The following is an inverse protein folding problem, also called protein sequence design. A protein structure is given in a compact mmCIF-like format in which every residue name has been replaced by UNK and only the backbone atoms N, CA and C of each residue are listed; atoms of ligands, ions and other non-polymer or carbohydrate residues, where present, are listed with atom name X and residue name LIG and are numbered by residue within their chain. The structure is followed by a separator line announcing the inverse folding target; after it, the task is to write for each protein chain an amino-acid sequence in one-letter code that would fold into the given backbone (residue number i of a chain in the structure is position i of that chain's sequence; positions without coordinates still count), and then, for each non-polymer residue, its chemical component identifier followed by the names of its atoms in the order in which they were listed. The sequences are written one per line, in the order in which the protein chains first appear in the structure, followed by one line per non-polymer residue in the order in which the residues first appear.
data_IF_899920945795
#
_entry.id   IF_899920945795
#
_cell.length_a   1.000
_cell.length_b   1.000
_cell.length_c   1.000
_cell.angle_alpha   90.00
_cell.angle_beta   90.00
_cell.angle_gamma   90.00
#
_symmetry.space_group_name_H-M   'P 1'
#
loop_
_entity.id
_entity.type
_entity.pdbx_description
1 polymer ?
#
# COMPACT_ATOMS: atom_id res chain seq x y z
N UNK A 1 4.22 -6.81 -30.03
CA UNK A 1 4.69 -7.34 -29.05
C UNK A 1 3.87 -8.48 -28.32
N UNK A 2 4.07 -9.31 -28.37
CA UNK A 2 2.80 -10.36 -27.63
C UNK A 2 3.86 -10.38 -26.17
N UNK A 3 3.10 -10.32 -25.17
CA UNK A 3 3.84 -10.88 -23.73
C UNK A 3 2.13 -11.60 -23.06
N UNK A 4 3.00 -11.97 -22.00
CA UNK A 4 1.93 -13.00 -20.80
C UNK A 4 1.68 -11.77 -20.05
N UNK A 5 0.19 -11.86 -19.53
CA UNK A 5 -0.52 -10.95 -18.49
C UNK A 5 -1.64 -11.83 -17.69
N UNK A 6 -1.76 -11.21 -16.50
CA UNK A 6 -2.96 -11.60 -16.14
C UNK A 6 -4.24 -10.95 -16.12
N UNK A 7 -5.23 -11.43 -16.47
CA UNK A 7 -6.34 -10.63 -17.05
C UNK A 7 -7.61 -10.83 -16.52
N UNK A 8 -8.61 -10.57 -16.60
CA UNK A 8 -9.92 -10.91 -15.54
C UNK A 8 -11.49 -10.60 -16.56
N UNK A 9 -12.31 -10.91 -17.13
CA UNK A 9 -12.95 -10.86 -17.92
C UNK A 9 -14.78 -10.29 -16.80
N UNK A 10 -14.98 -10.76 -15.87
CA UNK A 10 -15.69 -10.28 -15.08
C UNK A 10 -14.95 -9.97 -13.27
N UNK A 11 -15.69 -9.39 -12.40
CA UNK A 11 -15.50 -9.64 -10.91
C UNK A 11 -16.00 -10.62 -10.19
N UNK A 12 -15.24 -11.02 -9.60
CA UNK A 12 -15.22 -12.84 -8.37
C UNK A 12 -14.07 -12.84 -7.81
N UNK A 13 -14.03 -14.45 -7.24
CA UNK A 13 -12.95 -14.56 -6.60
C UNK A 13 -12.00 -14.71 -7.31
N UNK A 14 -10.56 -15.60 -6.61
CA UNK A 14 -9.12 -15.32 -7.51
C UNK A 14 -9.07 -16.01 -8.66
N UNK A 15 -10.15 -16.98 -8.90
CA UNK A 15 -10.22 -18.11 -9.99
C UNK A 15 -10.59 -17.39 -11.35
N UNK A 16 -11.27 -15.85 -11.09
CA UNK A 16 -11.60 -15.30 -12.48
C UNK A 16 -10.15 -14.70 -13.25
N UNK A 17 -9.03 -14.47 -12.40
CA UNK A 17 -7.75 -14.03 -12.91
C UNK A 17 -7.32 -15.67 -14.62
N UNK A 18 -6.54 -14.58 -14.96
CA UNK A 18 -6.23 -15.57 -16.34
C UNK A 18 -4.97 -15.51 -16.95
N UNK A 19 -4.41 -16.14 -17.01
CA UNK A 19 -2.77 -15.84 -17.85
C UNK A 19 -3.02 -16.21 -19.19
N UNK A 20 -2.74 -14.61 -19.67
CA UNK A 20 -3.29 -14.86 -21.25
C UNK A 20 -2.18 -13.81 -22.12
N UNK A 21 -1.91 -13.89 -23.28
CA UNK A 21 -1.01 -13.31 -24.20
C UNK A 21 -2.23 -11.83 -24.68
N UNK A 22 -1.51 -11.15 -24.63
CA UNK A 22 -1.77 -9.69 -24.66
C UNK A 22 -0.84 -9.07 -25.73
N UNK A 23 -0.63 -8.25 -26.99
CA UNK A 23 0.03 -7.89 -27.83
C UNK A 23 0.12 -6.17 -27.04
N UNK A 24 0.84 -6.21 -27.25
CA UNK A 24 1.37 -4.47 -26.57
C UNK A 24 2.17 -3.66 -28.18
N UNK A 25 1.49 -3.05 -28.14
CA UNK A 25 1.71 -2.10 -28.90
C UNK A 25 3.17 -1.02 -28.91
N UNK A 26 3.77 -0.34 -29.89
CA UNK A 26 4.30 0.60 -29.43
C UNK A 26 4.18 1.49 -28.77
N UNK A 27 5.11 2.15 -27.77
CA UNK A 27 5.23 3.46 -27.02
C UNK A 27 4.28 4.85 -27.94
N UNK A 28 3.45 5.53 -27.62
CA UNK A 28 3.20 6.59 -28.38
C UNK A 28 3.63 7.89 -27.64
N UNK A 29 3.59 9.05 -28.02
CA UNK A 29 3.94 10.65 -27.12
C UNK A 29 3.85 10.05 -25.95
N UNK A 30 4.89 10.39 -25.31
CA UNK A 30 4.53 10.37 -23.57
C UNK A 30 4.11 9.03 -23.02
N UNK A 31 4.65 8.11 -23.72
CA UNK A 31 4.52 6.60 -23.30
C UNK A 31 6.33 6.16 -23.19
N UNK A 32 6.12 5.02 -22.23
CA UNK A 32 7.34 4.34 -22.28
C UNK A 32 6.90 2.80 -22.02
N UNK A 33 7.27 1.82 -22.83
CA UNK A 33 6.93 0.42 -22.75
C UNK A 33 8.56 -0.30 -21.53
N UNK A 34 7.88 -1.10 -20.43
CA UNK A 34 8.52 -1.57 -19.57
C UNK A 34 8.27 -2.92 -19.23
N UNK A 35 9.25 -3.27 -19.31
CA UNK A 35 9.43 -4.62 -18.87
C UNK A 35 9.92 -5.23 -17.33
N UNK A 36 8.44 -5.94 -16.95
CA UNK A 36 8.69 -5.90 -15.47
C UNK A 36 10.19 -7.22 -15.29
N UNK A 37 10.70 -6.92 -14.03
CA UNK A 37 11.36 -7.28 -13.26
C UNK A 37 10.87 -8.15 -11.87
N UNK A 38 10.16 -7.61 -11.32
CA UNK A 38 9.60 -7.56 -10.37
C UNK A 38 8.03 -6.83 -10.42
N UNK A 39 6.96 -7.44 -9.42
CA UNK A 39 5.33 -7.20 -9.38
C UNK A 39 5.12 -6.94 -7.98
N UNK A 40 4.69 -5.90 -7.57
CA UNK A 40 3.69 -5.66 -5.72
C UNK A 40 2.18 -6.09 -6.07
N UNK A 41 2.11 -7.19 -5.31
CA UNK A 41 1.35 -7.57 -4.87
C UNK A 41 0.68 -6.51 -3.80
N UNK A 42 -0.52 -6.21 -4.04
CA UNK A 42 -1.89 -5.25 -3.20
C UNK A 42 -2.77 -5.68 -2.56
N UNK A 43 -3.44 -4.94 -1.43
CA UNK A 43 -4.75 -5.81 -1.16
C UNK A 43 -5.48 -4.85 -2.29
N UNK A 44 -5.70 -3.58 -2.14
CA UNK A 44 -6.19 -2.97 -3.69
C UNK A 44 -6.38 -3.70 -5.26
N UNK A 45 -5.89 -4.56 -5.52
CA UNK A 45 -5.57 -5.42 -6.36
C UNK A 45 -7.15 -6.47 -6.11
N UNK A 46 -7.31 -6.99 -4.84
CA UNK A 46 -8.62 -7.70 -4.69
C UNK A 46 -9.94 -6.47 -4.88
N UNK A 47 -9.41 -5.45 -4.35
CA UNK A 47 -10.88 -4.26 -4.73
C UNK A 47 -11.67 -4.74 -6.14
N UNK A 48 -9.93 -4.44 -7.00
CA UNK A 48 -10.23 -4.49 -8.21
C UNK A 48 -10.96 -5.83 -9.05
N UNK A 49 -10.25 -6.53 -8.53
CA UNK A 49 -10.80 -8.29 -8.77
C UNK A 49 -12.17 -8.40 -8.55
N UNK A 50 -12.64 -8.13 -7.64
CA UNK A 50 -14.26 -8.42 -6.59
C UNK A 50 -14.82 -7.21 -7.31
N UNK A 51 -14.82 -6.73 -7.56
CA UNK A 51 -15.82 -5.51 -8.26
C UNK A 51 -16.22 -4.69 -6.77
N UNK A 52 -15.33 -4.48 -5.59
CA UNK A 52 -15.46 -3.29 -4.86
C UNK A 52 -15.02 -2.13 -5.21
N UNK A 53 -14.28 -1.78 -5.69
CA UNK A 53 -13.64 -0.77 -6.93
C UNK A 53 -13.89 -1.05 -8.72
N UNK A 54 -14.91 -0.79 -8.99
CA UNK A 54 -15.40 -1.13 -10.24
C UNK A 54 -14.03 -0.79 -11.70
N UNK A 55 -14.15 -1.83 -12.68
CA UNK A 55 -13.25 -1.30 -13.95
C UNK A 55 -14.12 -1.80 -14.88
N UNK A 56 -13.68 -1.19 -16.19
CA UNK A 56 -14.33 -1.97 -16.84
C UNK A 56 -13.56 -2.83 -17.56
N UNK A 57 -14.37 -3.98 -17.89
CA UNK A 57 -13.93 -5.15 -18.87
C UNK A 57 -13.87 -5.40 -19.88
N UNK A 58 -12.86 -6.12 -20.60
CA UNK A 58 -11.99 -7.02 -19.93
C UNK A 58 -10.88 -5.72 -19.44
N UNK A 59 -10.46 -6.56 -18.02
CA UNK A 59 -9.01 -5.76 -17.97
C UNK A 59 -8.08 -6.23 -17.28
N UNK A 60 -6.83 -5.54 -16.85
CA UNK A 60 -5.76 -5.90 -16.43
C UNK A 60 -5.85 -6.27 -14.64
N UNK A 61 -4.97 -6.24 -13.79
CA UNK A 61 -5.11 -6.23 -12.65
C UNK A 61 -3.67 -5.71 -12.05
N UNK A 62 -3.57 -4.74 -10.70
CA UNK A 62 -1.92 -4.81 -10.25
C UNK A 62 -1.80 -3.18 -10.65
N UNK A 63 -1.34 -2.43 -9.72
CA UNK A 63 -1.17 -0.89 -9.80
C UNK A 63 0.68 -0.68 -9.50
N UNK A 64 1.39 -1.67 -9.30
CA UNK A 64 2.41 -1.85 -8.95
C UNK A 64 3.84 -2.07 -9.15
N UNK A 65 5.02 -2.14 -9.81
CA UNK A 65 5.83 -3.12 -10.32
C UNK A 65 6.98 -2.01 -10.30
N UNK A 66 8.50 -3.11 -10.30
CA UNK A 66 9.97 -2.35 -10.87
C UNK A 66 10.26 -3.16 -12.71
N UNK A 67 11.10 -2.30 -13.10
CA UNK A 67 11.44 -3.01 -14.34
C UNK A 67 12.67 -2.15 -15.44
N UNK A 68 12.51 -2.21 -16.48
CA UNK A 68 13.65 -1.78 -17.19
C UNK A 68 13.12 -1.15 -18.27
N UNK A 69 13.51 -0.03 -18.65
CA UNK A 69 12.73 0.49 -19.98
C UNK A 69 13.31 0.02 -21.16
N UNK A 70 12.24 -0.89 -22.09
CA UNK A 70 12.97 -1.28 -23.32
C UNK A 70 12.50 0.02 -24.69
N UNK A 71 11.50 1.01 -24.79
CA UNK A 71 11.53 1.77 -25.63
C UNK A 71 10.56 2.92 -24.88
N UNK A 72 10.78 4.08 -25.72
CA UNK A 72 10.03 5.21 -25.27
C UNK A 72 9.57 5.74 -26.86
N UNK A 73 8.23 6.52 -26.31
CA UNK A 73 7.53 7.24 -26.93
C UNK A 73 8.05 9.08 -26.94
N UNK A 74 7.48 9.43 -28.37
CA UNK A 74 8.58 10.76 -29.05
C UNK A 74 7.84 11.87 -27.29
N UNK A 75 8.48 12.50 -27.11
CA UNK A 75 8.68 13.43 -25.93
C UNK A 75 9.11 13.16 -24.18
N UNK A 76 8.89 11.76 -24.00
CA UNK A 76 9.81 11.51 -23.30
C UNK A 76 11.44 11.91 -22.73
N UNK A 77 11.24 12.77 -22.27
CA UNK A 77 12.83 13.24 -22.10
C UNK A 77 13.79 13.00 -20.52
N UNK A 78 12.76 12.78 -19.64
CA UNK A 78 13.74 12.16 -18.38
C UNK A 78 13.90 10.88 -17.94
N UNK A 79 13.38 9.83 -19.03
CA UNK A 79 14.06 8.26 -18.47
C UNK A 79 14.82 8.38 -20.44
N UNK A 80 15.40 7.40 -20.38
CA UNK A 80 16.26 6.35 -21.21
C UNK A 80 15.82 4.88 -21.43
N UNK A 81 16.16 4.23 -22.61
CA UNK A 81 15.94 3.02 -22.60
C UNK A 81 17.08 2.27 -21.61
N UNK A 82 17.06 1.44 -21.03
CA UNK A 82 17.92 0.65 -19.96
C UNK A 82 17.67 1.21 -18.83
N UNK A 83 16.95 2.07 -18.48
CA UNK A 83 16.71 3.26 -17.15
C UNK A 83 15.95 2.23 -16.20
N UNK A 84 16.66 1.94 -15.34
CA UNK A 84 15.53 1.23 -13.88
C UNK A 84 14.44 1.90 -13.50
N UNK A 85 13.47 1.36 -13.55
CA UNK A 85 12.01 2.55 -13.08
C UNK A 85 11.49 1.58 -12.29
N UNK A 86 10.40 2.11 -11.48
CA UNK A 86 9.65 1.37 -10.51
C UNK A 86 8.49 2.81 -10.52
N UNK A 87 7.21 2.34 -10.31
CA UNK A 87 5.80 2.91 -10.27
C UNK A 87 4.98 2.13 -8.86
N UNK A 88 4.05 3.25 -8.55
CA UNK A 88 2.76 2.82 -8.04
C UNK A 88 1.61 3.79 -8.96
N UNK A 89 0.44 3.45 -9.30
CA UNK A 89 -0.80 4.24 -9.73
C UNK A 89 -0.28 4.05 -11.29
N UNK A 90 -0.58 4.92 -11.91
CA UNK A 90 -1.55 4.64 -13.47
C UNK A 90 -2.70 3.98 -13.88
N UNK A 91 -2.58 3.41 -15.15
CA UNK A 91 -3.41 2.63 -15.68
C UNK A 91 -3.61 1.23 -15.27
N UNK A 92 -4.19 0.59 -14.97
CA UNK A 92 -4.13 -0.90 -14.29
C UNK A 92 -3.75 -2.02 -14.88
N UNK A 93 -3.29 -2.81 -14.63
CA UNK A 93 -2.21 -4.04 -15.60
C UNK A 93 -0.82 -4.25 -15.44
N UNK A 94 -0.52 -3.91 -13.81
CA UNK A 94 0.86 -4.33 -13.75
C UNK A 94 1.78 -5.79 -13.65
N UNK A 95 0.18 -6.14 -13.54
CA UNK A 95 0.59 -8.03 -13.73
C UNK A 95 0.76 -8.43 -15.09
N UNK A 96 2.07 -8.07 -15.74
CA UNK A 96 1.94 -8.54 -17.41
C UNK A 96 3.78 -9.00 -16.95
N UNK A 97 4.15 -9.39 -18.37
CA UNK A 97 5.27 -9.56 -18.11
C UNK A 97 5.99 -7.83 -18.42
N UNK A 98 5.40 -7.38 -19.41
CA UNK A 98 5.85 -5.79 -19.67
C UNK A 98 4.59 -4.86 -19.95
N UNK A 99 4.40 -3.95 -20.24
CA UNK A 99 3.84 -2.65 -20.44
C UNK A 99 3.73 -1.68 -20.85
N UNK A 100 2.75 -1.05 -22.00
CA UNK A 100 3.10 0.09 -22.19
C UNK A 100 2.61 1.04 -21.65
N UNK A 101 2.70 2.18 -20.92
CA UNK A 101 2.52 2.97 -19.70
C UNK A 101 2.72 4.74 -19.88
N UNK A 102 2.14 5.80 -19.10
CA UNK A 102 2.28 6.80 -19.39
C UNK A 102 3.72 6.48 -18.81
N UNK A 103 5.20 7.82 -19.35
CA UNK A 103 6.61 7.97 -18.43
C UNK A 103 6.53 8.67 -17.81
N UNK A 104 5.16 9.59 -17.42
CA UNK A 104 5.11 10.42 -16.35
C UNK A 104 4.91 9.83 -14.79
N UNK A 105 4.49 8.64 -14.59
CA UNK A 105 4.46 7.73 -13.83
C UNK A 105 5.37 6.74 -13.12
N UNK A 106 6.37 6.80 -14.19
CA UNK A 106 7.61 6.08 -13.82
C UNK A 106 8.32 7.08 -13.40
N UNK A 107 9.40 6.39 -12.06
CA UNK A 107 10.29 6.91 -11.21
C UNK A 107 11.87 5.61 -11.29
N UNK A 108 12.76 6.73 -11.72
CA UNK A 108 14.32 5.98 -11.51
C UNK A 108 14.15 5.09 -10.18
N UNK A 109 14.84 3.82 -10.11
CA UNK A 109 14.92 3.75 -9.36
C UNK A 109 16.98 3.77 -8.84
N UNK A 110 17.04 4.91 -7.41
CA UNK A 110 18.45 4.56 -7.04
C UNK A 110 19.48 3.77 -7.19
N UNK A 111 20.65 4.11 -7.52
CA UNK A 111 21.72 2.99 -6.59
C UNK A 111 21.26 2.53 -5.44
N UNK A 112 21.70 1.38 -5.14
CA UNK A 112 21.21 0.99 -3.62
C UNK A 112 20.01 0.35 -3.24
N UNK A 113 19.19 0.50 -4.46
CA UNK A 113 17.54 -0.48 -3.69
C UNK A 113 17.80 -1.22 -5.39
N UNK A 114 17.16 -2.72 -5.04
CA UNK A 114 16.79 -3.80 -5.86
C UNK A 114 15.61 -3.27 -6.46
N UNK A 115 15.35 -3.97 -7.96
CA UNK A 115 13.85 -4.17 -8.35
C UNK A 115 12.58 -4.64 -7.48
N UNK A 116 13.19 -5.95 -6.72
CA UNK A 116 12.23 -6.50 -6.16
C UNK A 116 12.15 -5.52 -4.91
N UNK A 117 13.05 -4.52 -4.05
CA UNK A 117 12.84 -3.87 -3.16
C UNK A 117 11.79 -2.75 -3.25
N UNK A 118 12.10 -2.16 -4.84
CA UNK A 118 11.24 -1.14 -4.99
C UNK A 118 9.88 -1.67 -5.49
N UNK A 119 9.57 -2.61 -6.25
CA UNK A 119 8.54 -3.59 -6.41
C UNK A 119 7.72 -3.70 -5.08
N UNK A 120 8.43 -3.73 -3.87
CA UNK A 120 7.84 -4.13 -3.09
C UNK A 120 6.93 -2.78 -2.33
N UNK A 121 7.69 -1.74 -2.40
CA UNK A 121 7.75 -0.57 -1.59
C UNK A 121 7.05 0.56 -1.96
N UNK A 122 7.14 0.57 -3.26
CA UNK A 122 6.67 1.98 -4.06
C UNK A 122 4.86 2.46 -3.51
N UNK A 123 4.20 1.00 -3.84
CA UNK A 123 2.52 1.49 -3.11
C UNK A 123 2.51 1.76 -1.84
N UNK A 124 3.22 1.05 -1.13
CA UNK A 124 3.01 0.65 0.41
C UNK A 124 3.86 2.01 1.04
N UNK A 125 5.04 2.13 0.64
CA UNK A 125 5.75 3.01 1.13
C UNK A 125 5.73 4.70 0.86
N UNK A 126 5.07 4.62 -0.28
CA UNK A 126 4.52 6.35 -0.56
C UNK A 126 2.91 6.40 -0.06
N UNK A 127 2.58 5.22 0.51
CA UNK A 127 0.91 5.46 1.13
C UNK A 127 1.27 5.77 2.66
N UNK A 128 2.59 5.27 3.30
CA UNK A 128 2.97 5.43 4.51
C UNK A 128 3.24 6.81 4.51
N UNK A 129 4.45 7.46 3.46
CA UNK A 129 4.09 8.87 3.63
C UNK A 129 3.41 9.68 3.46
N UNK A 130 2.87 9.49 2.73
CA UNK A 130 1.63 10.59 2.72
C UNK A 130 0.73 10.68 3.70
N UNK A 131 0.55 9.26 4.39
CA UNK A 131 -0.57 9.20 5.66
C UNK A 131 -0.01 9.58 6.73
N UNK A 132 1.88 9.98 6.83
CA UNK A 132 2.56 10.62 8.48
C UNK A 132 2.93 11.50 7.66
N UNK A 133 2.84 12.11 6.76
CA UNK A 133 3.62 13.24 6.65
C UNK A 133 2.71 14.62 6.32
N UNK A 134 1.95 14.02 5.35
CA UNK A 134 0.62 14.59 4.57
C UNK A 134 -0.86 14.83 5.12
N UNK A 135 -1.57 13.39 5.32
CA UNK A 135 -2.68 13.36 5.61
C UNK A 135 -2.57 13.80 6.82
N UNK A 136 -2.25 13.31 8.14
CA UNK A 136 -1.92 13.94 9.53
C UNK A 136 -0.44 13.96 10.00
N UNK A 137 0.16 14.93 9.50
CA UNK A 137 1.69 15.20 9.78
C UNK A 137 2.03 15.20 11.62
N UNK A 138 2.60 13.30 11.48
CA UNK A 138 3.05 13.30 13.34
C UNK A 138 4.13 14.01 13.77
N UNK A 139 4.06 14.38 15.01
CA UNK A 139 5.66 15.06 15.75
C UNK A 139 5.73 13.99 16.87
N UNK A 140 7.12 14.25 16.84
CA UNK A 140 8.24 13.20 17.94
C UNK A 140 7.32 13.02 19.46
N UNK A 141 7.27 12.57 20.10
CA UNK A 141 6.47 12.29 21.07
C UNK A 141 4.72 11.82 20.99
N UNK A 142 4.62 11.88 19.95
CA UNK A 142 3.30 11.74 19.74
C UNK A 142 3.01 10.07 19.74
N UNK A 143 1.95 9.56 20.53
CA UNK A 143 1.80 7.94 20.40
C UNK A 143 0.10 7.99 19.41
N UNK A 144 0.49 6.46 18.40
CA UNK A 144 -0.77 6.75 17.16
C UNK A 144 -0.91 5.42 17.30
N UNK A 145 -1.79 4.94 16.85
CA UNK A 145 -2.76 3.63 16.49
C UNK A 145 -2.65 3.65 15.37
N UNK A 146 -2.09 2.35 14.38
CA UNK A 146 -2.06 2.22 12.81
C UNK A 146 -2.44 0.41 13.15
N UNK A 147 -3.73 0.12 12.52
CA UNK A 147 -4.02 -1.14 12.13
C UNK A 147 -3.03 -1.89 11.29
N UNK A 148 -3.78 -3.47 11.32
CA UNK A 148 -2.44 -4.51 10.81
C UNK A 148 -1.39 -4.30 10.28
N UNK A 149 -0.43 -4.03 11.38
CA UNK A 149 0.68 -3.70 11.98
C UNK A 149 1.75 -5.00 10.92
N UNK A 150 1.57 -5.58 10.72
CA UNK A 150 1.94 -7.05 10.41
C UNK A 150 2.53 -7.17 9.11
N UNK A 151 1.36 -6.43 8.26
CA UNK A 151 1.23 -6.18 6.36
C UNK A 151 2.21 -5.44 6.47
N UNK A 152 2.25 -5.41 4.44
CA UNK A 152 3.45 -4.44 3.94
C UNK A 152 3.45 -3.15 4.71
N UNK A 153 2.36 -2.57 4.20
CA UNK A 153 2.04 -1.05 5.01
C UNK A 153 2.90 -0.61 6.33
N UNK A 154 1.81 -1.58 7.18
CA UNK A 154 2.28 -1.43 8.58
C UNK A 154 4.00 -1.84 8.83
N UNK A 155 3.77 -2.51 8.36
CA UNK A 155 5.78 -2.89 8.44
C UNK A 155 6.57 -1.77 8.53
N UNK A 156 6.18 -1.12 7.17
CA UNK A 156 6.91 0.13 6.90
C UNK A 156 6.43 1.44 7.70
N UNK A 157 5.73 1.54 8.31
CA UNK A 157 5.13 2.68 9.06
C UNK A 157 5.67 2.20 10.28
N UNK A 158 5.82 1.09 10.48
CA UNK A 158 6.47 1.13 12.31
C UNK A 158 7.89 1.51 12.17
N UNK A 159 8.37 0.96 11.12
CA UNK A 159 9.63 1.55 11.48
C UNK A 159 10.07 2.95 11.29
N UNK A 160 9.29 3.89 9.87
CA UNK A 160 9.01 5.26 9.54
C UNK A 160 8.74 5.75 11.22
N UNK A 161 7.55 5.68 11.88
CA UNK A 161 7.38 6.23 12.60
C UNK A 161 8.49 5.74 14.03
N UNK A 162 8.62 4.70 14.35
CA UNK A 162 9.80 5.12 15.27
C UNK A 162 11.44 5.59 15.01
N UNK A 163 11.60 5.84 13.71
CA UNK A 163 12.22 7.08 13.35
C UNK A 163 12.44 8.47 13.16
N UNK A 164 10.49 9.13 13.41
CA UNK A 164 10.10 10.24 13.80
C UNK A 164 10.18 9.93 15.51
N UNK A 165 9.90 9.13 16.12
CA UNK A 165 10.54 9.67 17.82
C UNK A 165 8.73 9.36 17.85
N UNK A 166 7.88 8.89 17.43
CA UNK A 166 6.49 8.38 17.35
C UNK A 166 6.42 7.41 18.17
N UNK A 167 5.60 7.17 18.91
CA UNK A 167 4.89 5.36 19.49
C UNK A 167 3.67 5.02 18.79
N UNK A 168 4.28 3.75 18.17
CA UNK A 168 3.38 3.84 17.79
C UNK A 168 2.49 2.18 18.70
N UNK A 169 1.48 2.07 18.45
CA UNK A 169 0.70 0.79 18.75
C UNK A 169 0.06 0.27 17.70
N UNK A 170 -0.07 -1.17 17.90
CA UNK A 170 -0.51 -1.86 16.29
C UNK A 170 -1.36 -2.82 16.91
N UNK A 171 -1.81 -3.40 16.15
CA UNK A 171 -2.76 -4.62 15.82
C UNK A 171 -2.34 -5.63 14.89
N UNK A 172 -2.59 -6.65 15.58
CA UNK A 172 -2.38 -8.25 14.56
C UNK A 172 -2.89 -9.15 15.34
N UNK A 173 -2.93 -10.46 14.28
CA UNK A 173 -4.13 -11.48 15.04
C UNK A 173 -3.30 -12.55 15.00
N UNK A 174 -2.01 -12.92 15.06
CA UNK A 174 -1.25 -14.06 15.93
C UNK A 174 -0.02 -13.65 16.77
N UNK A 175 0.47 -14.48 17.58
CA UNK A 175 2.01 -14.31 18.13
C UNK A 175 2.94 -13.79 17.35
N UNK A 176 3.47 -14.63 16.23
CA UNK A 176 3.94 -14.40 15.36
C UNK A 176 4.26 -13.23 14.51
N UNK A 177 2.80 -12.85 14.16
CA UNK A 177 2.89 -11.35 13.55
C UNK A 177 3.02 -10.41 14.44
N UNK A 178 2.93 -10.25 16.05
CA UNK A 178 3.08 -9.65 16.95
C UNK A 178 4.50 -9.51 16.69
N UNK A 179 4.99 -10.27 17.20
CA UNK A 179 6.81 -10.53 17.15
C UNK A 179 7.02 -9.93 16.06
N UNK A 180 6.86 -9.97 14.65
CA UNK A 180 7.06 -9.58 13.39
C UNK A 180 6.78 -7.45 13.74
N UNK A 181 5.64 -7.72 13.74
CA UNK A 181 5.29 -6.04 14.09
C UNK A 181 6.14 -5.26 15.37
N UNK A 182 6.24 -6.00 16.54
CA UNK A 182 7.28 -4.92 17.52
C UNK A 182 8.80 -5.46 16.81
N UNK A 183 10.06 -6.32 16.03
CA UNK A 183 10.73 -6.31 15.86
C UNK A 183 10.59 -4.91 14.91
N UNK A 184 9.51 -4.48 13.93
CA UNK A 184 9.72 -3.50 13.08
C UNK A 184 8.74 -2.25 13.61
N UNK A 185 9.09 -1.75 14.96
CA UNK A 185 9.24 -0.33 15.29
C UNK A 185 8.04 -0.54 15.88
N UNK A 186 7.09 -1.21 16.18
CA UNK A 186 5.93 -1.07 17.47
C UNK A 186 6.18 -1.05 19.01
N UNK A 187 5.68 0.30 19.32
CA UNK A 187 6.08 -0.06 20.91
C UNK A 187 5.28 -0.93 21.77
N UNK A 188 3.94 -0.98 21.31
CA UNK A 188 2.79 -1.91 22.07
C UNK A 188 1.93 -2.49 20.90
N UNK A 189 1.65 -4.00 20.58
CA UNK A 189 1.06 -4.98 19.78
C UNK A 189 -0.10 -5.73 20.49
N UNK A 190 -1.15 -5.07 20.15
CA UNK A 190 -2.30 -5.62 20.17
C UNK A 190 -2.65 -6.89 19.72
N UNK A 191 -2.90 -7.85 20.34
CA UNK A 191 -3.71 -9.26 19.51
C UNK A 191 -5.47 -9.06 19.85
N UNK A 192 -5.70 -8.54 18.67
CA UNK A 192 -7.16 -7.94 18.33
C UNK A 192 -8.24 -9.52 18.48
N UNK A 193 -7.52 -10.69 18.69
CA UNK A 193 -8.22 -11.81 18.58
C UNK A 193 -8.73 -12.06 20.13
N UNK A 194 -7.90 -11.64 21.10
CA UNK A 194 -7.60 -12.10 22.49
C UNK A 194 -8.25 -10.77 23.22
N UNK A 195 -7.35 -9.78 22.80
CA UNK A 195 -7.85 -8.28 23.80
C UNK A 195 -8.86 -7.32 22.87
N UNK A 196 -9.66 -6.70 23.57
CA UNK A 196 -10.56 -5.85 22.99
C UNK A 196 -9.28 -4.35 23.28
N UNK A 197 -8.72 -3.84 21.41
CA UNK A 197 -8.26 -2.98 21.30
C UNK A 197 -8.11 -1.77 21.48
N UNK A 198 -9.53 -1.37 21.97
CA UNK A 198 -9.79 -0.31 22.35
C UNK A 198 -9.42 0.00 23.53
N UNK A 199 -10.45 -0.77 24.85
CA UNK A 199 -9.25 -0.85 26.02
C UNK A 199 -8.00 -1.10 25.97
N UNK A 200 -7.07 -1.32 24.94
CA UNK A 200 -5.80 -1.96 24.90
C UNK A 200 -5.22 -0.29 24.87
N UNK A 201 -5.44 0.11 24.18
CA UNK A 201 -5.37 1.45 23.70
C UNK A 201 -5.87 2.70 24.29
N UNK A 202 -6.72 2.62 25.05
CA UNK A 202 -6.90 3.65 25.97
C UNK A 202 -6.20 3.24 27.79
N UNK A 203 -5.87 1.67 28.09
CA UNK A 203 -4.74 1.53 28.92
C UNK A 203 -3.45 2.58 28.92
N UNK A 204 -3.28 2.02 27.35
CA UNK A 204 -1.31 2.61 26.98
C UNK A 204 -1.47 4.33 27.62
N UNK A 205 -2.53 4.73 26.55
CA UNK A 205 -2.78 6.28 27.14
C UNK A 205 -3.08 6.77 27.86
N UNK A 206 -3.11 6.66 29.20
CA UNK A 206 -3.90 6.18 30.02
C UNK A 206 -5.28 7.25 30.19
N UNK A 207 -6.17 6.72 29.22
CA UNK A 207 -7.30 6.87 28.77
C UNK A 207 -7.45 8.21 28.04
N UNK A 208 -6.35 8.93 27.63
CA UNK A 208 -6.26 10.30 26.81
C UNK A 208 -6.32 9.93 25.47
N UNK A 209 -6.56 8.95 24.94
CA UNK A 209 -6.62 8.35 23.59
C UNK A 209 -5.98 8.81 22.56
N UNK A 210 -5.57 8.25 21.30
CA UNK A 210 -4.56 8.72 20.05
C UNK A 210 -4.80 10.21 19.47
N UNK A 211 -3.82 11.45 19.30
CA UNK A 211 -4.54 12.21 18.06
C UNK A 211 -5.08 11.41 16.42
N UNK A 212 -4.38 10.61 16.53
CA UNK A 212 -4.63 9.63 14.87
C UNK A 212 -4.89 8.44 15.29
N UNK A 213 -5.93 7.86 14.53
CA UNK A 213 -6.07 6.51 14.00
C UNK A 213 -5.62 5.91 12.48
N UNK A 214 -4.78 5.48 12.04
CA UNK A 214 -4.39 5.03 10.68
C UNK A 214 -5.62 3.31 10.66
N UNK A 215 -6.23 3.38 9.48
CA UNK A 215 -6.97 1.88 8.82
C UNK A 215 -7.07 1.59 7.95
N UNK A 216 -6.84 0.66 7.72
CA UNK A 216 -7.12 0.00 6.49
C UNK A 216 -7.67 -1.16 6.67
N UNK A 217 -8.24 -1.25 7.68
CA UNK A 217 -9.13 -2.88 8.18
C UNK A 217 -10.31 -2.62 7.33
N UNK A 218 -11.30 -0.94 7.93
CA UNK A 218 -12.44 -0.35 8.06
C UNK A 218 -13.66 -1.87 8.78
N UNK A 219 -14.17 -2.11 8.20
CA UNK A 219 -15.63 -2.43 8.45
C UNK A 219 -15.72 -3.14 10.05
N UNK A 220 -14.95 -4.33 10.15
CA UNK A 220 -14.50 -4.45 11.78
C UNK A 220 -13.63 -3.45 12.24
N UNK A 221 -13.44 -2.71 12.15
CA UNK A 221 -12.62 -1.75 13.37
C UNK A 221 -12.99 -0.27 13.32
N UNK A 222 -13.90 0.25 12.52
CA UNK A 222 -14.13 1.75 11.88
C UNK A 222 -14.58 2.41 13.09
N UNK A 223 -15.70 1.69 13.80
CA UNK A 223 -16.57 1.93 15.03
C UNK A 223 -15.62 2.22 16.42
N UNK A 224 -14.91 0.64 16.90
CA UNK A 224 -13.72 1.13 17.90
C UNK A 224 -12.32 1.90 17.01
N UNK A 225 -11.88 2.32 15.96
CA UNK A 225 -10.70 3.37 15.41
C UNK A 225 -11.49 4.09 16.22
N UNK A 226 -12.50 5.05 16.11
CA UNK A 226 -13.10 6.49 16.73
C UNK A 226 -13.12 6.33 17.73
N UNK A 227 -13.52 5.25 18.93
CA UNK A 227 -13.38 5.37 20.30
C UNK A 227 -12.19 5.68 20.96
N UNK A 228 -10.81 4.83 20.13
CA UNK A 228 -9.82 5.06 20.37
C UNK A 228 -9.08 6.56 20.48
N UNK A 229 -9.95 7.41 19.78
CA UNK A 229 -9.39 8.64 19.73
C UNK A 229 -9.69 10.13 20.70
N UNK A 230 -8.80 10.71 20.56
CA UNK A 230 -8.72 11.59 21.58
C UNK A 230 -9.75 12.89 21.28
N UNK A 231 -10.62 13.83 21.66
CA UNK A 231 -11.40 14.60 21.00
C UNK A 231 -10.60 15.62 20.13
N UNK A 232 -11.26 15.72 19.16
CA UNK A 232 -10.72 16.49 18.10
C UNK A 232 -9.81 15.70 17.33
N UNK A 233 -9.49 14.39 17.51
CA UNK A 233 -8.55 13.47 17.33
C UNK A 233 -8.91 13.05 15.43
N UNK A 234 -7.40 12.51 14.59
CA UNK A 234 -8.52 12.09 13.22
C UNK A 234 -8.52 10.91 13.52
N UNK A 235 -9.36 10.51 12.02
CA UNK A 235 -9.80 8.86 11.72
C UNK A 235 -8.84 9.17 10.42
N UNK A 236 -7.99 8.54 9.79
CA UNK A 236 -7.14 8.18 8.73
C UNK A 236 -7.93 7.09 8.07
N UNK A 237 -9.07 6.57 7.57
CA UNK A 237 -9.60 5.45 6.77
C UNK A 237 -9.06 5.37 5.57
N UNK A 238 -7.78 4.28 5.23
CA UNK A 238 -7.37 4.18 4.06
C UNK A 238 -7.47 2.95 3.72
N UNK A 239 -8.43 1.74 3.92
CA UNK A 239 -8.20 0.72 3.43
C UNK A 239 -9.87 -0.01 3.80
N UNK A 240 -10.05 -1.32 2.90
CA UNK A 240 -11.43 -1.99 3.42
C UNK A 240 -11.00 -3.28 3.59
N UNK A 241 -10.04 -3.61 4.12
CA UNK A 241 -9.50 -5.04 4.28
C UNK A 241 -10.45 -6.32 4.89
N UNK A 242 -11.37 -6.01 5.39
CA UNK A 242 -12.64 -6.15 6.28
C UNK A 242 -14.24 -6.58 5.72
N UNK A 243 -14.20 -5.71 4.61
CA UNK A 243 -14.97 -4.94 4.01
C UNK A 243 -14.90 -3.58 3.85
N UNK A 244 -16.26 -3.34 3.35
CA UNK A 244 -16.51 -1.13 3.37
C UNK A 244 -17.10 -1.45 4.59
N UNK A 245 -17.04 0.24 4.95
CA UNK A 245 -17.66 0.62 6.13
C UNK A 245 -18.86 1.09 5.94
N UNK A 246 -20.04 0.93 6.61
CA UNK A 246 -21.58 0.81 6.65
C UNK A 246 -21.55 2.53 6.43
N UNK A 247 -22.45 3.05 6.24
CA UNK A 247 -23.07 4.32 5.99
C UNK A 247 -23.38 4.76 7.63
N UNK A 248 -23.00 6.40 7.88
CA UNK A 248 -23.16 6.43 8.82
C UNK A 248 -23.57 7.57 9.28
N UNK A 249 -24.35 8.44 10.09
CA UNK A 249 -24.30 9.79 10.23
C UNK A 249 -23.01 10.80 10.84
N UNK A 250 -22.96 12.00 9.82
CA UNK A 250 -21.94 12.89 10.44
C UNK A 250 -21.87 12.79 11.92
N UNK A 251 -22.75 13.37 12.39
CA UNK A 251 -23.22 13.87 13.93
C UNK A 251 -22.61 12.82 15.15
N UNK A 252 -22.30 11.76 14.37
CA UNK A 252 -20.99 10.70 15.01
C UNK A 252 -20.03 10.97 15.78
N UNK A 253 -19.19 11.83 14.36
CA UNK A 253 -18.16 12.34 14.89
C UNK A 253 -17.82 13.33 15.77
N UNK A 254 -19.58 14.54 16.16
CA UNK A 254 -19.36 15.41 17.34
C UNK A 254 -19.77 14.49 18.62
N UNK A 255 -20.52 13.47 18.52
CA UNK A 255 -20.80 12.67 19.77
C UNK A 255 -19.83 11.71 19.93
N UNK A 256 -18.67 11.43 19.44
CA UNK A 256 -17.31 10.46 19.55
C UNK A 256 -16.31 11.80 20.27
N UNK A 257 -16.56 13.08 20.20
CA UNK A 257 -15.22 14.62 20.44
C UNK A 257 -14.99 15.15 19.23
N UNK A 258 -15.83 15.61 18.65
CA UNK A 258 -15.34 16.58 17.23
C UNK A 258 -14.53 16.29 16.39
N UNK A 259 -14.88 14.98 15.70
CA UNK A 259 -13.61 14.18 15.24
C UNK A 259 -13.45 14.28 13.77
N UNK A 260 -12.50 14.82 13.11
CA UNK A 260 -11.80 14.85 11.88
C UNK A 260 -11.86 13.22 11.34
N UNK A 261 -12.58 13.07 10.19
CA UNK A 261 -12.35 12.15 9.15
C UNK A 261 -11.93 12.47 7.46
N UNK A 262 -11.20 11.35 7.73
CA UNK A 262 -10.46 11.87 5.78
C UNK A 262 -10.26 10.38 4.95
N UNK A 263 -10.95 10.31 4.26
CA UNK A 263 -10.58 8.78 3.37
C UNK A 263 -9.42 9.18 2.07
N UNK A 264 -8.45 9.17 2.64
CA UNK A 264 -6.96 9.05 1.37
C UNK A 264 -6.91 8.29 -0.01
N UNK A 265 -6.67 8.44 -0.83
CA UNK A 265 -5.83 7.99 -1.78
C UNK A 265 -4.81 8.37 -2.44
N UNK A 266 -3.64 7.32 -2.22
CA UNK A 266 -2.08 7.62 -2.96
C UNK A 266 -2.20 8.40 -4.29
N UNK A 267 -2.92 8.23 -4.97
CA UNK A 267 -3.42 8.82 -6.73
C UNK A 267 -3.43 10.36 -6.59
N UNK A 268 -4.08 10.36 -5.72
CA UNK A 268 -4.28 12.20 -5.00
C UNK A 268 -3.13 12.62 -4.29
N UNK A 269 -2.50 12.04 -3.71
CA UNK A 269 -1.29 12.61 -2.93
C UNK A 269 0.15 12.31 -3.71
N UNK A 270 -0.22 12.09 -5.08
CA UNK A 270 0.69 11.82 -6.33
C UNK A 270 0.25 12.13 -7.78
N UNK A 271 -0.63 13.11 -7.35
CA UNK A 271 -1.25 13.52 -8.73
C UNK A 271 -0.31 13.97 -9.93
N UNK A 272 0.63 14.73 -9.00
CA UNK A 272 1.52 15.80 -10.27
C UNK A 272 2.81 15.17 -10.64
N UNK A 273 3.20 15.17 -11.64
CA UNK A 273 4.80 14.62 -11.43
C UNK A 273 6.24 14.93 -10.36
N UNK A 274 5.64 16.28 -9.75
CA UNK A 274 6.37 16.75 -8.52
C UNK A 274 5.88 16.05 -7.28
N UNK A 275 4.70 15.84 -7.22
CA UNK A 275 4.32 15.29 -5.93
C UNK A 275 5.08 13.51 -5.67
N UNK A 276 4.42 13.04 -7.36
CA UNK A 276 5.06 11.75 -6.91
C UNK A 276 6.76 11.20 -6.84
N UNK A 277 7.61 12.30 -7.26
CA UNK A 277 8.95 12.33 -7.22
C UNK A 277 9.17 12.84 -5.40
N UNK A 278 8.35 14.08 -4.87
CA UNK A 278 9.00 14.28 -3.30
C UNK A 278 8.90 12.89 -2.82
N UNK A 279 7.26 12.60 -2.82
CA UNK A 279 6.95 11.17 -1.69
C UNK A 279 8.01 9.84 -2.21
N UNK A 280 8.41 10.17 -3.55
CA UNK A 280 9.37 8.31 -4.04
C UNK A 280 10.99 8.63 -3.21
N UNK A 281 11.39 9.95 -3.37
CA UNK A 281 12.73 10.75 -3.13
C UNK A 281 12.60 10.21 -1.31
N UNK A 282 11.42 11.01 -0.81
CA UNK A 282 11.42 10.30 0.34
C UNK A 282 11.46 8.92 1.11
N UNK A 283 10.77 8.25 0.56
CA UNK A 283 10.76 6.78 0.62
C UNK A 283 12.10 6.43 0.27
N UNK A 284 13.01 6.45 -0.82
CA UNK A 284 14.13 6.35 -1.10
C UNK A 284 14.97 6.61 0.00
N UNK A 285 15.09 7.64 0.61
CA UNK A 285 15.94 8.19 1.81
C UNK A 285 15.98 7.78 2.57
N UNK A 286 15.14 7.09 3.28
CA UNK A 286 14.35 6.45 4.40
C UNK A 286 14.92 4.96 4.44
N UNK A 287 14.67 4.25 3.02
CA UNK A 287 15.30 2.63 2.89
C UNK A 287 16.33 2.75 2.61
N UNK A 288 17.28 4.07 2.09
CA UNK A 288 18.96 3.86 1.69
C UNK A 288 19.74 4.43 3.22
N UNK A 289 18.84 5.02 3.80
CA UNK A 289 19.37 5.48 5.36
C UNK A 289 19.55 4.50 6.28
N UNK A 290 18.73 3.35 5.67
CA UNK A 290 18.74 2.22 6.92
C UNK A 290 17.13 2.24 7.74
N UNK A 291 16.32 3.25 7.74
CA UNK A 291 15.41 3.50 8.83
C UNK A 291 14.68 2.77 8.85
N UNK A 292 14.32 2.45 7.76
CA UNK A 292 13.30 1.52 7.19
C UNK A 292 13.76 0.32 5.90
N UNK A 293 13.40 -1.27 6.84
CA UNK A 293 13.94 -2.50 5.70
C UNK A 293 13.23 -2.67 5.15
N UNK A 294 13.15 -3.01 4.03
CA UNK A 294 11.83 -3.54 3.39
C UNK A 294 11.99 -5.01 3.04
N UNK A 295 10.70 -5.56 3.65
CA UNK A 295 10.55 -7.18 3.72
C UNK A 295 10.04 -8.05 2.65
N UNK A 296 10.42 -8.46 1.83
CA UNK A 296 10.02 -9.20 1.06
C UNK A 296 9.50 -10.71 1.63
N UNK A 297 8.35 -11.34 2.06
CA UNK A 297 7.67 -12.31 2.73
C UNK A 297 7.88 -13.32 2.33
N UNK A 298 7.26 -13.26 1.03
CA UNK A 298 6.73 -14.14 -0.47
C UNK A 298 6.71 -13.55 -1.33
N UNK A 299 7.02 -14.68 -2.19
CA UNK A 299 7.28 -14.91 -4.14
C UNK A 299 6.38 -15.57 -4.66
N UNK A 300 5.74 -15.24 -5.67
CA UNK A 300 4.96 -16.32 -6.36
C UNK A 300 5.48 -15.65 -8.01
N UNK A 301 5.69 -16.97 -9.01
CA UNK A 301 5.87 -16.85 -10.42
C UNK A 301 4.02 -15.60 -10.60
N UNK A 302 4.41 -14.83 -11.59
CA UNK A 302 3.48 -13.93 -12.14
C UNK A 302 2.07 -15.01 -12.57
N UNK A 303 2.29 -15.82 -13.08
CA UNK A 303 0.91 -16.94 -13.40
C UNK A 303 0.50 -17.42 -12.61
N UNK A 304 1.22 -17.75 -11.18
CA UNK A 304 0.27 -18.30 -9.94
C UNK A 304 -0.77 -16.86 -9.22
N UNK A 305 -0.57 -16.08 -9.47
CA UNK A 305 -1.50 -14.70 -9.11
C UNK A 305 -2.60 -15.06 -8.58
N UNK A 306 -3.43 -16.04 -9.25
CA UNK A 306 -4.26 -16.64 -8.20
C UNK A 306 -4.85 -17.04 -6.66
N UNK A 307 -2.95 -17.54 -6.50
CA UNK A 307 -2.61 -18.43 -5.69
C UNK A 307 -2.41 -17.33 -4.80
N UNK A 308 -1.48 -16.27 -5.09
CA UNK A 308 -1.03 -15.28 -4.19
C UNK A 308 -2.52 -14.12 -3.67
N UNK A 309 -3.45 -13.69 -4.89
CA UNK A 309 -4.34 -13.61 -4.24
C UNK A 309 -5.32 -14.22 -3.14
N UNK A 310 -5.70 -15.79 -2.92
CA UNK A 310 -6.06 -16.32 -1.45
C UNK A 310 -5.02 -16.54 -0.57
N UNK A 311 -4.15 -15.97 -1.02
CA UNK A 311 -3.03 -16.49 0.21
C UNK A 311 -3.15 -14.93 0.96
N UNK A 312 -3.13 -13.80 0.51
CA UNK A 312 -3.35 -12.82 1.19
C UNK A 312 -4.63 -12.13 1.45
N UNK A 313 -5.39 -12.80 0.64
CA UNK A 313 -6.97 -12.68 1.56
C UNK A 313 -7.17 -13.78 2.74
N UNK A 314 -6.71 -14.83 2.36
CA UNK A 314 -6.82 -15.41 3.88
C UNK A 314 -5.84 -15.25 5.06
N UNK A 315 -5.07 -14.04 4.97
CA UNK A 315 -4.10 -13.53 6.09
C UNK A 315 -3.07 -14.49 6.59
N UNK A 316 -2.58 -15.71 5.61
CA UNK A 316 -1.04 -16.15 5.32
C UNK A 316 0.05 -15.32 5.44
N UNK A 317 0.12 -14.10 4.76
CA UNK A 317 1.23 -13.25 4.17
C UNK A 317 1.49 -12.49 5.32
N UNK A 318 2.58 -11.86 5.03
CA UNK A 318 3.39 -10.92 6.49
C UNK A 318 4.12 -10.43 5.33
N UNK A 319 4.38 -8.95 5.47
CA UNK A 319 5.28 -8.13 4.77
C UNK A 319 4.71 -7.56 3.13
N UNK A 320 5.63 -7.75 2.54
CA UNK A 320 5.16 -7.69 1.09
C UNK A 320 5.37 -8.61 0.19
N UNK A 321 4.58 -9.04 -0.80
CA UNK A 321 4.71 -10.34 -1.77
C UNK A 321 4.89 -9.91 -2.79
N UNK A 322 5.80 -10.28 -3.81
CA UNK A 322 6.04 -10.11 -4.67
C UNK A 322 5.38 -11.22 -6.04
N UNK A 323 4.93 -11.10 -7.18
CA UNK A 323 5.27 -11.28 -8.10
C UNK A 323 6.39 -11.29 -9.68
N UNK A 324 6.67 -12.63 -9.43
CA UNK A 324 8.07 -12.56 -10.49
C UNK A 324 7.45 -13.36 -12.10
N UNK A 325 7.80 -12.06 -12.91
CA UNK A 325 7.26 -12.73 -14.06
C UNK A 325 7.92 -14.14 -15.13
#
# INVERSE_FOLDING_TARGET
MKVKAIRFHKPGSASVLKWEDVDLGKPKSGEALVRHTAIGLNYIDTYHRTGLYPLSMPSGVGLEAAGVVEAIGRGVSHLKVGDRVAYAGGPIGAYAEARVMPADKLVKIPSGISDEQAAAMMLKGMTVEFLIRRAFPVKKGMTVLFHAAAGGVGLIAGQWLKALGVTAIGTAGSPAKIKLAKAHGYAHVVDYKKQDFVKSVMRVTKNAGVPVVYDSVGKSTFMGSLDCLQPRGTMVSFGNASGAVAPFPPGLLAQKGSLFLTRPTLMDYTATRKDLEASARALFSVVRGGKVKIEVNQTYKLKDAAKAHRDLQSRKTTGSTLLIP
#
